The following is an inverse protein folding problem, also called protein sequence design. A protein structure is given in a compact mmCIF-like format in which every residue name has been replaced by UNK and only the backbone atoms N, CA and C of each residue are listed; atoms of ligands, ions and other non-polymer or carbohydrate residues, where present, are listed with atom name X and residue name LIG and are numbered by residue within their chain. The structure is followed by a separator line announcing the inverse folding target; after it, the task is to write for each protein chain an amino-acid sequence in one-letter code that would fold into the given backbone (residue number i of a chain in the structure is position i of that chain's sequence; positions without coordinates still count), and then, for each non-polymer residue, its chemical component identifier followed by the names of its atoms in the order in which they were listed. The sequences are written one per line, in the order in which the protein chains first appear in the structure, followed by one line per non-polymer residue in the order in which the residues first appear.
data_IF_115332503339
#
_entry.id   IF_115332503339
#
_cell.length_a   1.000
_cell.length_b   1.000
_cell.length_c   1.000
_cell.angle_alpha   90.00
_cell.angle_beta   90.00
_cell.angle_gamma   90.00
#
_symmetry.space_group_name_H-M   'P 1'
#
loop_
_entity.id
_entity.type
_entity.pdbx_description
1 polymer ?
#
# COMPACT_ATOMS: atom_id res chain seq x y z
N UNK A 1 14.61 -4.65 -7.72
CA UNK A 1 14.33 -4.19 -6.68
C UNK A 1 12.84 -3.36 -6.57
N UNK A 2 11.36 -3.68 -6.20
CA UNK A 2 10.60 -3.09 -6.24
C UNK A 2 11.05 -1.87 -5.22
N UNK A 3 11.77 -1.98 -4.14
CA UNK A 3 12.44 -0.45 -3.55
C UNK A 3 12.88 0.40 -3.53
N UNK A 4 13.68 0.03 -5.05
CA UNK A 4 14.35 1.43 -5.44
C UNK A 4 13.42 1.72 -6.17
N UNK A 5 12.72 1.78 -7.09
CA UNK A 5 11.34 2.18 -7.53
C UNK A 5 10.35 3.45 -7.08
N UNK A 6 10.11 2.71 -5.73
CA UNK A 6 9.42 3.32 -4.47
C UNK A 6 10.39 4.47 -4.39
N UNK A 7 11.90 4.63 -4.03
CA UNK A 7 12.48 5.33 -3.72
C UNK A 7 12.23 6.45 -4.55
N UNK A 8 12.53 6.26 -5.98
CA UNK A 8 12.87 7.07 -7.01
C UNK A 8 11.59 7.72 -7.25
N UNK A 9 10.48 6.96 -7.02
CA UNK A 9 9.25 7.85 -7.28
C UNK A 9 8.72 8.50 -6.21
N UNK A 10 9.05 8.37 -5.15
CA UNK A 10 9.39 9.75 -3.86
C UNK A 10 10.21 10.68 -4.18
N UNK A 11 11.66 10.52 -4.38
CA UNK A 11 12.48 11.52 -4.87
C UNK A 11 11.28 12.46 -5.81
N UNK A 12 10.89 11.30 -7.00
CA UNK A 12 10.25 12.66 -8.23
C UNK A 12 9.21 13.63 -7.54
N UNK A 13 7.90 12.96 -6.76
CA UNK A 13 7.07 13.50 -6.46
C UNK A 13 7.12 14.83 -5.51
N UNK A 14 8.57 14.70 -5.18
CA UNK A 14 9.25 15.20 -4.33
C UNK A 14 10.09 16.77 -4.93
N UNK A 15 10.34 16.26 -6.27
CA UNK A 15 11.24 17.44 -6.84
C UNK A 15 12.70 17.43 -6.41
N UNK A 16 12.89 15.88 -5.64
CA UNK A 16 14.20 15.90 -5.22
C UNK A 16 15.84 15.75 -6.51
N UNK A 17 16.95 16.41 -6.27
CA UNK A 17 17.87 16.10 -7.02
C UNK A 17 18.65 14.81 -5.90
N UNK A 18 18.68 14.64 -4.94
CA UNK A 18 19.44 13.97 -4.02
C UNK A 18 19.06 12.89 -3.19
N UNK A 19 19.30 11.54 -2.89
CA UNK A 19 18.78 10.92 -2.05
C UNK A 19 18.98 11.40 -0.68
N UNK A 20 19.86 12.17 -0.43
CA UNK A 20 19.88 12.70 0.99
C UNK A 20 18.89 13.23 1.50
N UNK A 21 17.94 13.88 0.86
CA UNK A 21 16.60 14.85 0.64
C UNK A 21 16.21 13.38 1.69
N UNK A 22 15.63 12.19 0.46
CA UNK A 22 14.49 11.52 1.01
C UNK A 22 15.30 10.89 2.52
N UNK A 23 16.43 10.77 2.70
CA UNK A 23 17.53 10.28 4.19
C UNK A 23 16.70 11.12 5.05
N UNK A 24 16.90 12.56 4.98
CA UNK A 24 16.25 13.50 6.10
C UNK A 24 14.80 13.28 5.95
N UNK A 25 13.73 13.04 5.13
CA UNK A 25 12.48 12.62 5.21
C UNK A 25 12.01 12.06 6.43
N UNK A 26 12.87 10.83 5.85
CA UNK A 26 12.83 9.12 6.92
C UNK A 26 13.03 9.43 8.15
N UNK A 27 14.36 10.19 8.46
CA UNK A 27 15.06 10.69 9.41
C UNK A 27 15.96 9.48 9.79
N UNK A 28 16.67 9.17 8.85
CA UNK A 28 17.68 8.12 8.51
C UNK A 28 18.80 8.81 8.37
N UNK A 29 20.35 7.92 8.04
CA UNK A 29 21.76 8.36 8.04
C UNK A 29 21.32 8.05 6.18
N UNK A 30 22.23 9.01 5.58
CA UNK A 30 22.22 8.80 4.17
C UNK A 30 22.52 7.49 4.00
N UNK A 31 23.80 6.83 4.25
CA UNK A 31 24.35 6.00 4.25
C UNK A 31 23.13 4.46 4.00
N UNK A 32 22.20 4.85 4.86
CA UNK A 32 20.87 3.66 4.40
C UNK A 32 20.51 3.67 3.58
N UNK A 33 20.19 4.76 2.88
CA UNK A 33 19.38 5.29 1.83
C UNK A 33 20.67 4.11 0.39
N UNK A 34 21.36 4.05 1.09
CA UNK A 34 22.64 3.38 -0.23
C UNK A 34 22.84 2.10 -0.25
N UNK A 35 22.63 1.98 1.26
CA UNK A 35 22.32 -0.15 1.74
C UNK A 35 21.05 -0.50 1.40
N UNK A 36 19.78 0.46 0.92
CA UNK A 36 18.51 -0.30 0.67
C UNK A 36 19.23 -0.28 -1.23
N UNK A 37 19.07 1.08 -2.04
CA UNK A 37 19.58 0.54 -3.13
C UNK A 37 20.21 -0.30 -3.56
N UNK A 38 21.41 -0.94 -2.69
CA UNK A 38 22.37 -2.04 -2.80
C UNK A 38 21.56 -3.48 -2.88
N UNK A 39 20.20 -3.33 -2.12
CA UNK A 39 19.71 -4.46 -1.30
C UNK A 39 20.48 -4.63 -0.35
N UNK A 40 21.11 -4.47 0.50
CA UNK A 40 21.96 -4.77 1.76
C UNK A 40 20.68 -4.97 2.78
N UNK A 41 19.78 -3.97 2.91
CA UNK A 41 18.73 -3.52 4.05
C UNK A 41 17.55 -3.10 2.89
N UNK A 42 16.68 -3.41 3.53
CA UNK A 42 15.20 -3.94 2.91
C UNK A 42 14.57 -2.05 3.61
N UNK A 43 13.71 -1.86 2.85
CA UNK A 43 12.81 -0.38 3.38
C UNK A 43 11.87 -1.16 4.33
N UNK A 44 11.50 -0.92 5.43
CA UNK A 44 10.67 -0.95 6.70
C UNK A 44 9.07 -0.89 5.94
N UNK A 45 8.31 -1.20 7.08
CA UNK A 45 6.75 -0.86 6.03
C UNK A 45 6.38 0.66 6.43
N UNK A 46 7.03 1.22 7.52
CA UNK A 46 7.08 2.29 8.30
C UNK A 46 7.62 2.91 6.99
N UNK A 47 8.97 2.84 6.65
CA UNK A 47 9.28 3.57 5.39
C UNK A 47 8.97 3.49 4.29
N UNK A 48 7.82 2.19 4.18
CA UNK A 48 7.22 2.10 2.47
C UNK A 48 6.07 2.70 2.85
N UNK A 49 5.24 3.14 4.16
CA UNK A 49 4.09 3.45 3.59
C UNK A 49 3.97 4.94 3.61
N UNK A 50 5.22 5.97 4.22
CA UNK A 50 5.76 7.16 4.19
C UNK A 50 6.10 7.45 2.91
N UNK A 51 6.86 6.61 2.30
CA UNK A 51 7.44 6.95 1.06
C UNK A 51 6.21 6.61 -0.22
N UNK A 52 5.57 5.75 -0.02
CA UNK A 52 3.94 5.45 -0.73
C UNK A 52 2.92 6.82 -0.69
N UNK A 53 3.02 7.13 0.88
CA UNK A 53 2.23 8.31 0.58
C UNK A 53 2.41 9.30 -0.09
N UNK A 54 3.67 9.66 0.21
CA UNK A 54 4.24 11.13 -0.34
C UNK A 54 4.68 10.84 -1.93
N UNK A 55 4.87 9.62 -2.20
CA UNK A 55 4.42 9.66 -3.68
C UNK A 55 3.34 9.52 -4.59
N UNK A 56 2.26 9.44 -3.68
CA UNK A 56 0.82 9.12 -4.05
C UNK A 56 0.61 7.79 -4.66
N UNK A 57 1.48 6.77 -4.20
CA UNK A 57 1.57 5.44 -5.00
C UNK A 57 0.47 4.88 -3.11
N UNK A 58 -0.66 3.85 -3.47
CA UNK A 58 -1.37 2.73 -3.25
C UNK A 58 -0.32 2.53 -2.11
N UNK A 59 -0.36 2.66 -1.07
CA UNK A 59 0.31 2.32 0.19
C UNK A 59 0.62 0.34 0.37
N UNK A 60 -0.88 -0.13 0.17
CA UNK A 60 -0.65 -1.86 0.19
C UNK A 60 0.00 -1.91 -1.46
N UNK A 61 -0.28 -1.69 -2.55
CA UNK A 61 0.89 -1.92 -3.49
C UNK A 61 2.14 -1.56 -3.57
N UNK A 62 2.91 -0.68 -2.57
CA UNK A 62 4.20 -0.66 -1.87
C UNK A 62 4.48 -1.25 -1.10
N UNK A 63 3.69 -1.70 0.14
CA UNK A 63 3.88 -2.96 1.16
C UNK A 63 4.21 -4.30 -0.14
N UNK A 64 3.36 -4.49 -0.71
CA UNK A 64 3.41 -5.75 -1.41
C UNK A 64 4.42 -6.04 -2.15
N UNK A 65 5.49 -4.54 -3.11
CA UNK A 65 6.08 -4.88 -3.44
C UNK A 65 7.37 -4.87 -2.71
N UNK A 66 7.57 -4.20 -1.51
CA UNK A 66 8.67 -4.71 -0.56
C UNK A 66 8.75 -6.04 -0.15
N UNK A 67 7.37 -6.72 0.00
CA UNK A 67 7.86 -8.02 0.67
C UNK A 67 7.77 -9.33 -0.30
N UNK A 68 7.86 -8.59 -1.67
CA UNK A 68 8.42 -9.75 -3.02
C UNK A 68 9.97 -9.37 -2.52
N UNK A 69 10.53 -8.04 -2.75
CA UNK A 69 11.51 -7.73 -2.81
C UNK A 69 12.30 -9.04 -1.86
N UNK A 70 11.80 -8.88 -0.59
CA UNK A 70 12.59 -9.50 0.92
C UNK A 70 12.49 -10.99 0.73
N UNK A 71 11.39 -12.13 -0.28
CA UNK A 71 11.16 -13.34 0.09
C UNK A 71 12.37 -14.07 -1.35
N UNK A 72 13.12 -14.86 -1.21
CA UNK A 72 13.93 -15.30 -2.15
C UNK A 72 13.13 -16.15 -2.89
N UNK A 73 12.03 -16.97 -2.21
CA UNK A 73 11.48 -17.64 -3.06
C UNK A 73 10.45 -17.68 -4.18
N UNK A 74 10.87 -17.88 -5.38
CA UNK A 74 10.35 -17.01 -6.73
C UNK A 74 8.80 -17.46 -6.62
N UNK A 75 8.68 -18.57 -5.89
CA UNK A 75 6.89 -18.72 -5.98
C UNK A 75 6.39 -17.52 -5.07
N UNK A 76 6.78 -17.46 -3.90
CA UNK A 76 6.37 -16.45 -3.16
C UNK A 76 6.47 -14.82 -3.50
N UNK A 77 7.48 -14.78 -4.09
CA UNK A 77 7.19 -13.34 -5.39
C UNK A 77 6.37 -13.42 -6.07
N UNK A 78 6.04 -14.68 -7.12
CA UNK A 78 4.66 -14.46 -8.15
C UNK A 78 3.79 -14.32 -7.30
N UNK A 79 3.07 -14.85 -6.51
CA UNK A 79 1.94 -14.84 -5.41
C UNK A 79 1.58 -13.06 -5.12
N UNK A 80 2.70 -12.55 -4.37
CA UNK A 80 2.84 -11.22 -3.85
C UNK A 80 2.33 -10.29 -5.17
N UNK A 81 3.35 -10.69 -6.52
CA UNK A 81 2.73 -9.24 -7.37
C UNK A 81 1.85 -10.29 -7.94
N UNK A 82 1.13 -11.49 -7.87
CA UNK A 82 -0.60 -11.75 -8.47
C UNK A 82 -1.80 -10.90 -7.51
N UNK A 83 -1.19 -10.34 -5.95
CA UNK A 83 -1.87 -9.86 -5.33
C UNK A 83 -1.74 -8.48 -5.82
N UNK A 84 -1.23 -7.85 -6.22
CA UNK A 84 -0.81 -6.73 -6.31
C UNK A 84 -1.32 -6.32 -8.03
N UNK A 85 -1.74 -7.25 -8.74
CA UNK A 85 -2.44 -7.51 -9.75
C UNK A 85 -3.62 -7.32 -10.17
N UNK A 86 -4.51 -8.05 -8.64
CA UNK A 86 -5.59 -8.38 -8.66
C UNK A 86 -6.28 -6.85 -7.81
N UNK A 87 -5.44 -6.41 -6.94
CA UNK A 87 -5.80 -5.11 -6.06
C UNK A 87 -5.42 -3.68 -7.42
N UNK A 88 -4.74 -4.03 -8.59
CA UNK A 88 -4.73 -2.87 -9.29
C UNK A 88 -5.44 -3.57 -10.67
N UNK A 89 -5.99 -4.42 -11.29
CA UNK A 89 -7.24 -4.65 -12.17
C UNK A 89 -8.51 -5.02 -11.42
N UNK A 90 -9.00 -4.88 -9.90
CA UNK A 90 -10.38 -4.79 -9.65
C UNK A 90 -10.72 -3.39 -8.93
N UNK A 91 -9.38 -2.36 -9.24
CA UNK A 91 -9.49 -1.27 -9.25
C UNK A 91 -10.54 -0.46 -7.88
N UNK A 92 -10.32 -1.02 -7.12
CA UNK A 92 -11.57 -0.65 -5.23
C UNK A 92 -12.99 -0.61 -5.49
N UNK A 93 -13.22 -0.99 -7.00
CA UNK A 93 -14.85 -1.48 -7.19
C UNK A 93 -15.38 -2.51 -6.46
N UNK A 94 -14.48 -3.32 -7.08
CA UNK A 94 -15.41 -4.42 -6.80
C UNK A 94 -15.19 -4.94 -5.53
N UNK A 95 -14.79 -4.47 -4.19
CA UNK A 95 -14.68 -4.57 -3.22
C UNK A 95 -16.08 -3.81 -2.25
N UNK A 96 -16.17 -2.65 -2.80
CA UNK A 96 -17.24 -1.58 -2.47
C UNK A 96 -18.76 -1.89 -2.91
N UNK A 97 -18.02 -2.83 -3.95
CA UNK A 97 -19.93 -3.41 -4.99
C UNK A 97 -19.60 -4.67 -3.76
N UNK A 98 -18.87 -5.59 -3.07
CA UNK A 98 -19.03 -6.57 -2.40
C UNK A 98 -19.37 -6.28 -0.92
N UNK A 99 -19.05 -5.19 -0.73
CA UNK A 99 -19.36 -4.96 0.64
C UNK A 99 -21.13 -4.12 0.53
N UNK A 100 -21.53 -3.65 -0.54
CA UNK A 100 -23.02 -3.06 -0.48
C UNK A 100 -23.59 -3.99 -0.79
N UNK A 101 -23.49 -4.79 -1.89
CA UNK A 101 -24.23 -6.49 -1.98
C UNK A 101 -24.47 -6.82 -0.35
N UNK A 102 -23.30 -7.26 0.46
CA UNK A 102 -23.26 -7.51 1.89
C UNK A 102 -24.60 -6.86 2.56
N UNK A 103 -24.50 -5.75 2.54
CA UNK A 103 -25.06 -4.92 3.63
C UNK A 103 -26.94 -4.89 2.86
N UNK A 104 -27.01 -5.14 1.85
CA UNK A 104 -28.51 -5.00 0.97
C UNK A 104 -28.77 -6.57 1.07
N UNK A 105 -28.00 -7.70 1.61
CA UNK A 105 -28.80 -8.96 1.55
C UNK A 105 -28.92 -9.27 3.15
N UNK A 106 -28.16 -8.50 4.08
CA UNK A 106 -28.60 -8.13 5.63
C UNK A 106 -29.78 -7.47 5.83
N UNK A 107 -29.63 -6.38 5.15
CA UNK A 107 -31.16 -5.22 4.91
C UNK A 107 -31.98 -5.62 4.44
N UNK A 108 -33.63 -6.49 5.06
CA UNK A 108 -34.49 -6.16 4.24
C UNK A 108 -35.51 -5.15 5.28
N UNK A 109 -35.68 -4.11 4.75
CA UNK A 109 -36.05 -2.64 5.40
C UNK A 109 -37.24 -2.65 6.06
N UNK A 110 -37.56 -4.12 6.35
CA UNK A 110 -39.07 -4.76 7.00
C UNK A 110 -38.78 -4.40 8.78
N UNK A 111 -37.51 -4.58 9.12
CA UNK A 111 -37.42 -4.78 10.41
C UNK A 111 -37.09 -3.42 11.35
N UNK A 112 -36.30 -2.19 10.48
CA UNK A 112 -36.15 -1.03 10.86
C UNK A 112 -37.23 0.34 11.23
N UNK A 113 -38.67 0.00 10.33
CA UNK A 113 -39.52 0.78 10.95
C UNK A 113 -40.29 -0.08 12.31
N UNK A 114 -39.86 -0.78 13.11
CA UNK A 114 -40.23 -1.33 14.08
C UNK A 114 -39.74 -0.37 15.16
N UNK A 115 -38.80 -0.05 14.64
CA UNK A 115 -37.85 0.76 16.20
C UNK A 115 -38.60 1.93 16.45
N UNK A 116 -38.92 2.30 15.36
CA UNK A 116 -39.55 4.41 15.88
C UNK A 116 -40.61 4.64 16.04
N UNK A 117 -41.28 3.37 16.74
CA UNK A 117 -43.04 3.36 16.81
C UNK A 117 -42.91 3.49 19.01
N UNK A 118 -41.56 3.01 19.21
CA UNK A 118 -41.97 2.51 20.80
C UNK A 118 -41.24 3.56 21.76
N UNK A 119 -41.31 4.76 20.76
CA UNK A 119 -40.45 6.26 21.84
C UNK A 119 -41.24 7.10 21.80
N UNK A 120 -42.67 7.16 22.03
CA UNK A 120 -43.57 8.11 22.57
C UNK A 120 -44.80 7.51 22.85
#
# INVERSE_FOLDING_TARGET
MYQNKLLDAYRKAQNYVQDKQIAHDLNIQPSRISEMRKGKRYISDNEALFLAQGANIEPELALLGCHADRNENPIIKKLWEDIAKKLNSQGLQALSMACGGLALWIGTPKEAMALSIQFK
#
